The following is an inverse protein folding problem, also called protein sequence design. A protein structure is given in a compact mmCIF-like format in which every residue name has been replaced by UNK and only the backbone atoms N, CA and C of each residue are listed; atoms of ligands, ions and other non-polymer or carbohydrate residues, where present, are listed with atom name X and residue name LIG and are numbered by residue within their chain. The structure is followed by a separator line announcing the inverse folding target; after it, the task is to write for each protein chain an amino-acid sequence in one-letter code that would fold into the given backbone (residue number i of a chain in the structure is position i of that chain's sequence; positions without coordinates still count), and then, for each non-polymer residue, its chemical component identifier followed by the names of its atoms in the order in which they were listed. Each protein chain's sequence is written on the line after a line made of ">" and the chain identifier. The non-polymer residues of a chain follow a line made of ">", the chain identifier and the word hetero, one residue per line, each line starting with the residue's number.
data_IF_640720503068
#
_entry.id   IF_640720503068
#
_cell.length_a   1.000
_cell.length_b   1.000
_cell.length_c   1.000
_cell.angle_alpha   90.00
_cell.angle_beta   90.00
_cell.angle_gamma   90.00
#
_symmetry.space_group_name_H-M   'P 1'
#
loop_
_entity.id
_entity.type
_entity.pdbx_description
1 polymer ?
#
# COMPACT_ATOMS: atom_id res chain seq x y z
N UNK A 1 -18.36 -6.65 24.59
CA UNK A 1 -16.94 -5.27 24.50
C UNK A 1 -17.22 -4.70 25.46
N UNK A 2 -16.24 -4.21 26.00
CA UNK A 2 -15.97 -3.54 26.97
C UNK A 2 -16.33 -1.72 26.70
N UNK A 3 -16.80 -1.23 27.29
CA UNK A 3 -17.10 0.23 26.87
C UNK A 3 -15.72 1.25 26.91
N UNK A 4 -14.69 0.91 27.43
CA UNK A 4 -13.72 1.38 26.88
C UNK A 4 -13.11 1.17 25.48
N UNK A 5 -13.23 -0.03 25.47
CA UNK A 5 -12.76 -0.80 23.79
C UNK A 5 -13.16 0.35 22.56
N UNK A 6 -14.74 0.21 22.98
CA UNK A 6 -15.74 0.76 22.28
C UNK A 6 -15.42 2.27 21.68
N UNK A 7 -15.26 2.53 23.13
CA UNK A 7 -14.91 4.20 22.78
C UNK A 7 -13.29 4.90 22.39
N UNK A 8 -12.27 3.87 22.46
CA UNK A 8 -10.75 3.38 21.68
C UNK A 8 -11.02 3.67 20.17
N UNK A 9 -11.79 2.86 20.01
CA UNK A 9 -11.76 2.25 18.37
C UNK A 9 -12.90 4.07 17.95
N UNK A 10 -13.64 4.19 18.04
CA UNK A 10 -14.64 5.51 17.96
C UNK A 10 -14.09 6.64 17.70
N UNK A 11 -13.13 6.94 18.95
CA UNK A 11 -12.19 7.86 19.15
C UNK A 11 -11.04 7.71 17.60
N UNK A 12 -10.46 6.60 17.22
CA UNK A 12 -9.56 6.17 16.32
C UNK A 12 -10.16 6.45 15.59
N UNK A 13 -11.18 6.05 14.87
CA UNK A 13 -12.03 6.01 13.30
C UNK A 13 -12.24 7.41 13.33
N UNK A 14 -12.57 8.20 14.18
CA UNK A 14 -12.86 9.60 14.01
C UNK A 14 -11.92 10.71 13.80
N UNK A 15 -10.80 10.15 15.10
CA UNK A 15 -9.77 10.96 14.62
C UNK A 15 -8.48 10.95 13.14
N UNK A 16 -8.59 9.68 12.62
CA UNK A 16 -8.19 9.06 11.36
C UNK A 16 -9.15 9.97 10.47
N UNK A 17 -10.62 9.92 9.99
CA UNK A 17 -11.21 10.55 9.42
C UNK A 17 -10.96 11.93 9.12
N UNK A 18 -11.00 12.97 10.72
CA UNK A 18 -11.11 13.98 10.27
C UNK A 18 -9.65 14.27 9.92
N UNK A 19 -8.18 13.67 10.16
CA UNK A 19 -6.96 14.10 9.82
C UNK A 19 -7.04 14.00 7.53
N UNK A 20 -7.71 12.51 7.36
CA UNK A 20 -7.93 12.87 6.46
C UNK A 20 -8.95 13.70 5.35
N UNK A 21 -9.91 13.78 6.09
CA UNK A 21 -11.28 14.65 5.54
C UNK A 21 -10.01 16.16 5.34
N UNK A 22 -9.50 16.80 6.41
CA UNK A 22 -7.80 17.91 6.40
C UNK A 22 -7.20 18.53 6.06
N UNK A 23 -6.66 16.48 5.38
CA UNK A 23 -5.71 16.82 4.00
C UNK A 23 -6.45 17.09 2.56
N UNK A 24 -7.25 16.49 2.63
CA UNK A 24 -8.25 16.20 1.88
C UNK A 24 -8.75 17.92 0.98
N UNK A 25 -8.90 18.18 1.77
CA UNK A 25 -9.59 19.91 1.54
C UNK A 25 -8.46 20.89 1.25
N UNK A 26 -6.93 20.21 1.58
CA UNK A 26 -5.69 21.16 1.02
C UNK A 26 -5.35 20.86 -0.24
N UNK A 27 -5.91 19.62 -1.00
CA UNK A 27 -5.41 19.18 -2.51
C UNK A 27 -6.18 19.22 -3.86
N UNK A 28 -6.18 20.60 -4.56
CA UNK A 28 -6.92 20.75 -5.76
C UNK A 28 -6.60 20.16 -7.13
N UNK A 29 -5.35 19.68 -6.95
CA UNK A 29 -5.00 18.83 -8.37
C UNK A 29 -4.79 17.10 -8.02
N UNK A 30 -5.00 16.59 -9.79
CA UNK A 30 -4.53 15.36 -9.48
C UNK A 30 -3.19 14.65 -9.04
N UNK A 31 -2.39 15.48 -9.19
CA UNK A 31 -0.46 14.98 -8.66
C UNK A 31 -0.37 15.52 -7.25
N UNK A 32 -1.59 16.15 -6.81
CA UNK A 32 -1.69 16.67 -5.30
C UNK A 32 -2.36 15.95 -4.96
N UNK A 33 -3.67 14.89 -5.28
CA UNK A 33 -3.84 13.85 -4.82
C UNK A 33 -3.22 12.58 -4.58
N UNK A 34 -2.81 11.95 -6.12
CA UNK A 34 -2.06 11.35 -6.24
C UNK A 34 -0.98 10.61 -5.47
N UNK A 35 0.58 11.79 -5.36
CA UNK A 35 1.69 11.76 -5.36
C UNK A 35 2.02 13.47 -4.20
N UNK A 36 1.31 13.94 -3.33
CA UNK A 36 1.58 15.07 -3.14
C UNK A 36 2.56 16.09 -3.66
N UNK A 37 2.56 15.74 -4.88
CA UNK A 37 3.33 17.20 -5.49
C UNK A 37 4.80 16.65 -5.51
N UNK A 38 4.96 15.00 -5.18
CA UNK A 38 6.56 15.16 -4.87
C UNK A 38 7.05 15.63 -3.75
N UNK A 39 6.25 16.00 -2.49
CA UNK A 39 6.58 16.97 -1.35
C UNK A 39 6.64 15.87 0.09
N UNK A 40 6.16 14.72 -0.27
CA UNK A 40 6.45 13.81 0.62
C UNK A 40 7.66 13.49 1.10
N UNK A 41 8.33 13.88 2.35
CA UNK A 41 9.71 13.48 3.19
C UNK A 41 9.70 11.51 2.80
N UNK A 42 11.05 11.64 2.60
CA UNK A 42 11.45 10.15 2.78
C UNK A 42 10.83 9.03 3.69
N UNK A 43 10.93 9.82 4.99
CA UNK A 43 10.45 9.03 6.27
C UNK A 43 9.09 8.91 5.95
N UNK A 44 8.29 9.60 5.61
CA UNK A 44 6.43 9.91 5.46
C UNK A 44 6.44 8.74 4.30
N UNK A 45 7.07 8.68 3.31
CA UNK A 45 7.04 7.75 1.92
C UNK A 45 7.29 6.44 2.47
N UNK A 46 8.67 5.81 3.38
CA UNK A 46 8.64 4.67 3.66
C UNK A 46 7.95 4.03 5.06
N UNK A 47 7.31 5.20 5.90
CA UNK A 47 6.45 4.74 6.69
C UNK A 47 4.94 4.20 6.25
N UNK A 48 5.07 5.24 5.05
CA UNK A 48 3.06 4.63 4.23
C UNK A 48 3.75 3.82 3.42
N UNK A 49 4.73 2.97 2.72
CA UNK A 49 5.39 1.78 2.58
C UNK A 49 4.98 0.67 2.98
N UNK A 50 5.76 0.45 4.25
CA UNK A 50 5.55 -0.36 5.85
C UNK A 50 3.90 -0.32 5.98
N UNK A 51 3.24 1.07 6.58
CA UNK A 51 2.10 0.59 6.79
C UNK A 51 0.87 -0.05 5.46
N UNK A 52 1.18 -0.09 4.35
CA UNK A 52 0.56 -0.63 3.49
C UNK A 52 0.94 -2.32 3.11
N UNK A 53 1.76 -2.51 3.85
CA UNK A 53 2.13 -4.12 3.98
C UNK A 53 2.18 -4.95 5.25
N UNK A 54 1.48 -4.02 6.43
CA UNK A 54 1.10 -4.28 7.06
C UNK A 54 -0.12 -3.93 7.56
N UNK A 55 -1.55 -5.19 6.65
CA UNK A 55 -2.95 -5.06 7.10
C UNK A 55 -3.38 -6.49 7.67
N UNK A 56 -4.57 -6.46 7.61
CA UNK A 56 -5.75 -7.56 8.06
C UNK A 56 -5.12 -8.67 7.41
N UNK A 57 -4.82 -8.87 6.42
CA UNK A 57 -4.27 -10.44 5.86
C UNK A 57 -2.73 -10.52 5.73
N UNK A 58 -2.15 -9.51 6.34
CA UNK A 58 -0.66 -9.50 6.54
C UNK A 58 -0.61 -9.88 8.54
N UNK A 59 -1.07 -9.49 9.28
CA UNK A 59 -1.35 -9.46 10.61
C UNK A 59 -1.53 -11.00 11.06
N UNK A 60 -2.85 -11.37 10.61
CA UNK A 60 -3.57 -12.69 10.85
C UNK A 60 -2.85 -13.51 10.03
N UNK A 61 -2.73 -13.55 9.07
CA UNK A 61 -1.98 -14.47 8.23
C UNK A 61 -0.58 -15.11 8.96
N UNK A 62 0.47 -13.97 8.79
CA UNK A 62 1.48 -14.35 9.65
C UNK A 62 1.00 -14.90 11.17
N UNK A 63 0.34 -14.71 12.12
CA UNK A 63 0.22 -15.20 12.88
C UNK A 63 -0.37 -16.27 13.34
N UNK A 64 -1.25 -17.12 12.12
CA UNK A 64 -1.26 -18.01 11.77
C UNK A 64 -0.53 -19.00 11.74
N UNK A 65 0.49 -18.93 10.48
CA UNK A 65 1.60 -19.44 9.94
C UNK A 65 2.94 -19.36 11.36
N UNK A 66 2.63 -18.64 12.11
CA UNK A 66 3.57 -18.64 13.65
C UNK A 66 3.06 -19.63 14.38
N UNK A 67 1.77 -19.72 14.30
CA UNK A 67 0.59 -20.92 15.15
C UNK A 67 0.93 -22.19 15.37
N UNK A 68 0.62 -22.11 13.81
CA UNK A 68 0.99 -23.54 13.17
C UNK A 68 2.44 -24.39 12.70
N UNK A 69 3.17 -23.64 12.07
CA UNK A 69 4.72 -23.51 11.64
C UNK A 69 5.55 -22.96 13.14
N UNK A 70 5.36 -22.32 14.06
CA UNK A 70 6.60 -21.76 14.69
C UNK A 70 7.14 -20.20 13.92
N UNK A 71 8.01 -20.02 15.24
CA UNK A 71 8.32 -18.29 15.04
C UNK A 71 9.07 -18.11 13.71
N UNK A 72 9.82 -19.61 13.47
CA UNK A 72 10.36 -19.25 12.04
C UNK A 72 9.83 -18.75 10.88
N UNK A 73 8.68 -18.85 10.99
CA UNK A 73 7.87 -18.19 9.71
C UNK A 73 7.81 -16.75 9.86
N UNK A 74 7.84 -16.08 11.10
CA UNK A 74 7.89 -14.58 11.47
C UNK A 74 9.01 -13.85 11.08
N UNK A 75 10.17 -14.33 11.04
CA UNK A 75 11.24 -14.03 10.86
C UNK A 75 11.75 -14.47 8.91
N UNK A 76 11.27 -15.33 8.52
CA UNK A 76 10.87 -15.41 7.26
C UNK A 76 10.06 -14.55 6.22
N UNK A 77 9.11 -14.21 7.09
CA UNK A 77 8.17 -13.30 6.67
C UNK A 77 9.16 -11.48 6.55
N UNK A 78 9.79 -11.08 7.33
CA UNK A 78 10.42 -10.09 7.80
C UNK A 78 11.49 -9.93 6.57
N UNK A 79 12.34 -11.02 6.58
CA UNK A 79 13.29 -11.19 5.88
C UNK A 79 12.98 -11.62 4.24
N UNK A 80 11.94 -12.22 3.96
CA UNK A 80 11.39 -12.35 2.37
C UNK A 80 10.90 -10.24 2.06
N UNK A 81 10.13 -10.12 2.81
CA UNK A 81 9.74 -8.39 2.78
C UNK A 81 10.58 -7.64 2.28
N UNK A 82 12.07 -7.81 3.21
CA UNK A 82 12.84 -6.79 3.48
C UNK A 82 13.44 -6.84 1.80
N UNK A 83 14.36 -8.33 1.38
CA UNK A 83 14.29 -8.08 0.13
C UNK A 83 13.52 -7.97 -1.11
N UNK A 84 12.02 -8.51 -1.01
CA UNK A 84 11.33 -7.76 -2.13
C UNK A 84 11.32 -6.26 -2.31
N UNK A 85 11.20 -5.63 -0.81
CA UNK A 85 11.74 -4.46 -1.10
C UNK A 85 12.72 -3.68 -1.65
N UNK A 86 13.27 -3.95 -1.09
CA UNK A 86 14.91 -4.02 -1.64
C UNK A 86 14.92 -3.96 -3.03
N UNK A 87 15.34 -4.99 -3.17
CA UNK A 87 15.20 -5.29 -4.50
C UNK A 87 14.01 -4.03 -5.69
N UNK A 88 13.64 -4.27 -5.41
CA UNK A 88 12.00 -3.18 -6.18
C UNK A 88 12.91 -1.49 -5.94
N UNK A 89 12.84 -1.66 -4.91
CA UNK A 89 13.25 -0.05 -4.30
C UNK A 89 14.71 0.33 -5.11
N UNK A 90 15.83 -0.60 -5.20
CA UNK A 90 17.18 -0.42 -5.75
C UNK A 90 17.21 -0.36 -7.65
N UNK A 91 16.34 -1.29 -7.70
CA UNK A 91 16.42 -1.29 -9.30
C UNK A 91 15.01 -0.42 -10.02
N UNK A 92 13.87 -0.42 -9.89
CA UNK A 92 12.92 0.12 -10.32
C UNK A 92 12.51 1.89 -9.66
N UNK A 93 12.87 1.53 -8.57
CA UNK A 93 12.52 3.21 -8.28
C UNK A 93 13.43 4.75 -8.76
N UNK A 94 14.33 4.21 -9.37
CA UNK A 94 14.81 5.41 -10.11
C UNK A 94 14.26 5.61 -11.49
N UNK A 95 13.80 4.29 -12.32
CA UNK A 95 13.44 4.59 -13.39
C UNK A 95 11.99 5.24 -13.24
N UNK A 96 11.24 4.66 -12.37
CA UNK A 96 9.73 5.09 -12.45
C UNK A 96 9.68 6.82 -11.64
N UNK A 97 10.80 7.11 -11.49
CA UNK A 97 11.13 8.43 -10.64
C UNK A 97 11.52 9.71 -11.87
N UNK A 98 11.78 8.80 -12.42
CA UNK A 98 12.68 9.40 -13.52
C UNK A 98 11.68 9.83 -14.93
N UNK A 99 10.68 8.59 -14.63
CA UNK A 99 9.57 8.97 -16.00
C UNK A 99 8.44 9.71 -15.45
N UNK A 100 8.44 10.07 -14.10
CA UNK A 100 7.35 10.74 -13.70
C UNK A 100 6.17 10.20 -13.59
N UNK A 101 6.18 8.78 -13.62
CA UNK A 101 4.91 7.96 -13.96
C UNK A 101 4.10 8.20 -12.61
N UNK A 102 2.54 7.83 -13.05
CA UNK A 102 1.56 7.77 -12.29
C UNK A 102 0.77 6.28 -11.70
N UNK A 103 1.05 5.63 -12.85
CA UNK A 103 0.82 4.33 -12.67
C UNK A 103 2.11 3.66 -12.91
N UNK A 104 1.57 2.16 -12.87
CA UNK A 104 2.81 1.18 -12.73
C UNK A 104 2.43 0.64 -14.51
N UNK A 105 1.30 0.74 -14.88
CA UNK A 105 0.63 0.07 -16.14
C UNK A 105 1.27 1.67 -17.65
N UNK A 106 1.52 2.79 -16.72
CA UNK A 106 2.27 3.98 -18.19
C UNK A 106 3.10 3.52 -18.42
N UNK A 107 4.51 2.75 -17.63
CA UNK A 107 5.40 1.54 -18.09
C UNK A 107 5.55 1.03 -19.21
N UNK A 108 4.35 0.68 -19.11
CA UNK A 108 3.86 -0.42 -20.90
C UNK A 108 3.36 0.54 -21.78
N UNK A 109 2.76 0.89 -22.03
CA UNK A 109 2.50 2.35 -22.67
C UNK A 109 3.71 3.51 -23.58
N UNK A 110 4.76 3.92 -22.93
CA UNK A 110 5.92 4.04 -22.83
C UNK A 110 6.84 2.90 -23.78
N UNK A 111 6.55 1.62 -23.41
CA UNK A 111 7.63 0.61 -23.77
C UNK A 111 7.06 0.55 -25.14
N UNK A 112 5.75 0.16 -25.15
CA UNK A 112 5.15 -0.57 -26.25
C UNK A 112 4.44 0.46 -27.43
N UNK A 113 4.24 1.16 -26.96
CA UNK A 113 3.71 2.35 -27.58
C UNK A 113 2.32 2.50 -27.72
N UNK A 114 1.44 1.16 -26.89
CA UNK A 114 -0.27 0.81 -27.20
C UNK A 114 0.07 1.12 -26.01
N UNK A 115 -2.25 1.79 -25.46
CA UNK A 115 -2.31 2.20 -24.57
C UNK A 115 -3.40 0.80 -23.81
N UNK A 116 -3.35 -0.27 -24.61
CA UNK A 116 -4.06 -2.12 -24.61
C UNK A 116 -3.38 -2.16 -23.34
N UNK A 117 -2.34 -2.94 -23.37
CA UNK A 117 -1.15 -2.92 -22.70
C UNK A 117 -1.48 -2.81 -20.37
N UNK A 118 -1.49 -0.97 -21.39
CA UNK A 118 -1.75 -0.61 -19.84
C UNK A 118 -2.92 -0.60 -19.29
N UNK A 119 -4.29 -0.73 -19.99
CA UNK A 119 -5.17 -1.01 -19.58
C UNK A 119 -5.85 -2.34 -18.93
N UNK A 120 -5.05 -3.41 -19.91
CA UNK A 120 -4.77 -4.74 -19.11
C UNK A 120 -4.23 -4.87 -18.17
N UNK A 121 -3.00 -4.58 -18.06
CA UNK A 121 -2.04 -4.29 -16.30
C UNK A 121 -3.24 -3.80 -15.41
N UNK A 122 -3.62 -2.39 -15.66
CA UNK A 122 -4.18 -1.70 -14.60
C UNK A 122 -5.60 -2.40 -14.01
N UNK A 123 -6.32 -3.01 -14.90
CA UNK A 123 -7.30 -4.32 -14.85
C UNK A 123 -6.96 -5.00 -14.05
N UNK A 124 -5.76 -6.01 -14.08
CA UNK A 124 -5.36 -6.80 -13.37
C UNK A 124 -5.01 -6.80 -11.80
N UNK A 125 -4.53 -5.65 -11.59
CA UNK A 125 -3.91 -5.01 -10.45
C UNK A 125 -5.46 -4.45 -9.90
N UNK A 126 -6.31 -3.64 -10.20
CA UNK A 126 -7.60 -3.36 -9.68
C UNK A 126 -8.35 -4.80 -9.07
N UNK A 127 -8.19 -5.76 -10.07
CA UNK A 127 -8.91 -7.30 -9.70
C UNK A 127 -7.99 -7.71 -8.12
N UNK A 128 -6.66 -7.63 -8.66
CA UNK A 128 -6.10 -8.04 -7.01
C UNK A 128 -6.82 -7.13 -5.83
N UNK A 129 -6.75 -6.17 -6.19
CA UNK A 129 -6.97 -5.10 -5.52
C UNK A 129 -8.47 -5.70 -4.67
N UNK A 130 -9.28 -5.87 -5.45
CA UNK A 130 -10.62 -6.03 -5.15
C UNK A 130 -10.33 -7.44 -4.19
N UNK A 131 -10.06 -8.55 -4.86
CA UNK A 131 -10.11 -9.74 -3.89
C UNK A 131 -9.22 -9.69 -2.58
N UNK A 132 -8.12 -8.90 -2.65
CA UNK A 132 -7.76 -8.82 -1.21
C UNK A 132 -8.61 -7.95 -0.33
N UNK A 133 -8.54 -6.71 -0.76
CA UNK A 133 -10.13 -6.12 0.38
C UNK A 133 -11.16 -7.00 0.28
N UNK A 134 -11.60 -8.00 -0.15
CA UNK A 134 -12.82 -8.96 -0.01
C UNK A 134 -12.11 -9.98 1.31
N UNK A 135 -11.58 -10.53 1.16
CA UNK A 135 -10.64 -11.42 1.97
C UNK A 135 -10.50 -10.36 2.58
N UNK A 136 -9.86 -9.52 2.71
CA UNK A 136 -9.62 -8.80 4.49
C UNK A 136 -10.53 -8.34 5.21
N UNK A 137 -12.06 -8.17 4.07
CA UNK A 137 -13.58 -7.79 5.65
C UNK A 137 -13.73 -8.93 5.73
N UNK A 138 -13.13 -10.33 5.53
CA UNK A 138 -13.39 -11.46 6.35
C UNK A 138 -12.29 -12.46 7.23
N UNK A 139 -11.49 -12.18 7.31
CA UNK A 139 -10.49 -12.49 8.41
C UNK A 139 -10.31 -11.25 9.51
#
# INVERSE_FOLDING_TARGET
>A
MDTIAVSVIVLYLIAATAIGSLMARRTTTSTGWAVAGGGMSTVLVAVGIAGTRIGGAGTYGVAGDVISGGVWNFWWYGISTFLALSLVGLFFAVYYRRLRLQTVGEIFTLRWGNRRCQWLTSLCVQTEYVIVNLIEAYV
#
